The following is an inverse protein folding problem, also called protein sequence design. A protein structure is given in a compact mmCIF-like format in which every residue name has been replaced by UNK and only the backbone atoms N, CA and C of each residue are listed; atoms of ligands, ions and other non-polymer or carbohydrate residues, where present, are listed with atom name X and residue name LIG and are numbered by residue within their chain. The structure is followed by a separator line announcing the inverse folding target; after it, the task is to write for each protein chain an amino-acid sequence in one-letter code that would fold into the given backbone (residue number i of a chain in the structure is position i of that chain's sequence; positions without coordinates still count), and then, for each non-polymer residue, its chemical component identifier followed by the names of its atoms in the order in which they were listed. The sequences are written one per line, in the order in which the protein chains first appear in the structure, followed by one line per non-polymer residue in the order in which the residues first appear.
data_IF_024290153938
#
_entry.id   IF_024290153938
#
_cell.length_a   1.000
_cell.length_b   1.000
_cell.length_c   1.000
_cell.angle_alpha   90.00
_cell.angle_beta   90.00
_cell.angle_gamma   90.00
#
_symmetry.space_group_name_H-M   'P 1'
#
loop_
_entity.id
_entity.type
_entity.pdbx_description
1 polymer ?
#
# COMPACT_ATOMS: atom_id res chain seq x y z
N UNK A 1 0.86 -5.52 22.60
CA UNK A 1 0.44 -5.09 21.68
C UNK A 1 -1.12 -5.27 21.34
N UNK A 2 -1.23 -6.59 20.88
CA UNK A 2 -2.58 -7.17 20.82
C UNK A 2 -3.43 -7.08 22.06
N UNK A 3 -3.07 -7.00 22.81
CA UNK A 3 -4.00 -7.16 24.31
C UNK A 3 -4.29 -5.11 23.99
N UNK A 4 -3.52 -4.48 24.07
CA UNK A 4 -4.15 -3.30 23.55
C UNK A 4 -4.96 -2.77 22.52
N UNK A 5 -4.83 -3.49 21.50
CA UNK A 5 -5.09 -3.42 20.18
C UNK A 5 -6.97 -3.75 20.12
N UNK A 6 -7.01 -4.70 21.39
CA UNK A 6 -8.32 -5.18 21.45
C UNK A 6 -9.07 -4.52 22.42
N UNK A 7 -8.20 -3.43 23.67
CA UNK A 7 -9.22 -2.79 24.44
C UNK A 7 -9.70 -1.49 23.91
N UNK A 8 -8.94 -1.04 22.55
CA UNK A 8 -9.31 -0.12 21.65
C UNK A 8 -10.22 -0.49 20.82
N UNK A 9 -10.75 -2.01 20.82
CA UNK A 9 -11.58 -2.29 19.66
C UNK A 9 -11.22 -2.65 18.88
N UNK A 10 -10.17 -3.46 18.32
CA UNK A 10 -10.11 -4.10 17.03
C UNK A 10 -9.75 -5.68 17.60
N UNK A 11 -10.40 -6.12 16.30
CA UNK A 11 -10.08 -7.77 16.73
C UNK A 11 -9.02 -8.06 16.49
N UNK A 12 -7.91 -7.79 15.80
CA UNK A 12 -6.61 -8.65 15.68
C UNK A 12 -5.42 -7.16 15.60
N UNK A 13 -4.73 -7.88 15.47
CA UNK A 13 -3.52 -6.75 14.68
C UNK A 13 -3.31 -5.84 13.31
N UNK A 14 -3.81 -6.36 12.41
CA UNK A 14 -3.98 -6.87 10.85
C UNK A 14 -4.92 -5.40 11.19
N UNK A 15 -6.22 -5.34 11.83
CA UNK A 15 -7.06 -4.26 11.73
C UNK A 15 -6.54 -2.86 12.23
N UNK A 16 -6.31 -3.19 13.56
CA UNK A 16 -5.73 -1.97 13.97
C UNK A 16 -4.34 -1.12 12.96
N UNK A 17 -3.67 -2.17 12.37
CA UNK A 17 -2.33 -1.65 11.67
C UNK A 17 -3.18 -0.86 9.99
N UNK A 18 -4.30 -1.61 9.60
CA UNK A 18 -4.73 -0.88 8.22
C UNK A 18 -5.40 0.11 8.72
N UNK A 19 -6.16 0.13 10.18
CA UNK A 19 -6.66 1.47 10.42
C UNK A 19 -5.43 2.50 10.16
N UNK A 20 -4.42 2.25 10.83
CA UNK A 20 -3.64 3.32 11.48
C UNK A 20 -3.08 3.80 10.11
N UNK A 21 -2.76 3.06 8.69
CA UNK A 21 -2.24 3.51 7.73
C UNK A 21 -2.85 4.55 6.53
N UNK A 22 -4.52 3.34 6.80
CA UNK A 22 -5.28 4.07 5.81
C UNK A 22 -6.58 5.09 6.22
N UNK A 23 -6.44 5.64 7.81
CA UNK A 23 -7.41 6.45 8.17
C UNK A 23 -7.51 7.78 7.66
N UNK A 24 -8.19 8.38 7.26
CA UNK A 24 -7.93 9.59 6.77
C UNK A 24 -7.83 10.51 8.67
N UNK A 25 -6.68 11.57 8.04
CA UNK A 25 -5.51 12.01 9.62
C UNK A 25 -6.73 12.67 10.68
N UNK A 26 -6.68 11.95 11.66
CA UNK A 26 -7.32 12.27 12.51
C UNK A 26 -6.52 14.56 12.80
N UNK A 27 -7.47 15.30 13.38
CA UNK A 27 -6.79 16.68 13.30
C UNK A 27 -5.95 16.73 14.71
N UNK A 28 -5.38 15.51 15.06
CA UNK A 28 -3.89 15.84 16.32
C UNK A 28 -2.90 15.85 15.11
N UNK A 29 -2.02 17.06 15.50
CA UNK A 29 -0.67 16.83 14.77
C UNK A 29 0.43 15.83 14.71
N UNK A 30 0.36 15.29 16.11
CA UNK A 30 1.72 14.33 16.44
C UNK A 30 0.70 13.04 16.29
N UNK A 31 -0.31 12.51 16.00
CA UNK A 31 -0.72 10.85 15.14
C UNK A 31 -0.16 11.59 13.92
N UNK A 32 -0.96 12.42 12.97
CA UNK A 32 -1.03 12.71 11.70
C UNK A 32 0.94 12.58 11.16
N UNK A 33 1.53 13.46 12.36
CA UNK A 33 2.88 13.64 12.03
C UNK A 33 3.80 12.02 11.59
N UNK A 34 3.35 10.90 12.55
CA UNK A 34 3.85 9.93 12.76
C UNK A 34 3.67 8.72 12.13
N UNK A 35 1.95 8.90 10.85
CA UNK A 35 1.52 7.93 10.63
C UNK A 35 2.16 8.54 9.27
N UNK A 36 2.57 10.09 8.70
CA UNK A 36 3.17 10.56 7.91
C UNK A 36 4.83 9.72 7.41
N UNK A 37 5.19 9.85 8.69
CA UNK A 37 6.96 9.51 8.42
C UNK A 37 6.70 8.08 8.69
N UNK A 38 6.22 7.60 9.39
CA UNK A 38 6.27 6.00 8.96
C UNK A 38 5.86 5.11 7.72
N UNK A 39 4.52 6.01 7.23
CA UNK A 39 4.57 5.78 5.59
C UNK A 39 5.39 5.84 4.85
N UNK A 40 6.67 7.36 5.12
CA UNK A 40 7.48 7.87 4.14
C UNK A 40 8.87 7.15 4.78
N UNK A 41 9.14 6.30 5.31
CA UNK A 41 10.48 5.95 5.74
C UNK A 41 10.54 4.56 6.45
N UNK A 42 9.12 3.86 7.02
CA UNK A 42 9.27 2.13 7.56
C UNK A 42 8.03 1.64 6.52
N UNK A 43 7.14 2.00 6.27
CA UNK A 43 6.21 1.13 5.16
C UNK A 43 6.73 0.32 4.66
N UNK A 44 7.88 0.51 3.28
CA UNK A 44 8.09 0.60 1.85
C UNK A 44 9.13 -0.90 2.51
N UNK A 45 9.78 -1.02 3.52
CA UNK A 45 10.64 -1.72 4.15
C UNK A 45 10.07 -2.51 5.14
N UNK A 46 9.13 -2.26 5.53
CA UNK A 46 7.99 -3.46 6.14
C UNK A 46 7.49 -4.46 5.01
N UNK A 47 7.25 -3.64 3.99
CA UNK A 47 6.20 -4.75 2.90
C UNK A 47 7.45 -5.26 2.10
N UNK A 48 8.86 -5.02 1.65
CA UNK A 48 10.21 -5.51 1.51
C UNK A 48 10.00 -6.82 2.24
N UNK A 49 10.34 -6.53 3.26
CA UNK A 49 10.68 -7.45 4.32
C UNK A 49 9.86 -8.75 4.79
N UNK A 50 8.40 -8.67 4.48
CA UNK A 50 7.19 -9.14 5.07
C UNK A 50 7.38 -10.24 3.45
N UNK A 51 7.12 -9.49 1.82
CA UNK A 51 7.10 -10.52 1.38
C UNK A 51 8.58 -11.02 0.82
N UNK A 52 9.66 -10.80 1.09
CA UNK A 52 11.40 -11.58 1.21
C UNK A 52 10.50 -12.57 1.93
N UNK A 53 10.22 -12.28 3.13
CA UNK A 53 10.41 -13.89 4.35
C UNK A 53 9.23 -14.82 3.40
N UNK A 54 8.23 -14.11 3.15
CA UNK A 54 6.85 -14.93 2.60
C UNK A 54 7.07 -16.08 1.74
N UNK A 55 8.56 -15.78 1.10
CA UNK A 55 8.91 -16.76 -0.55
C UNK A 55 9.52 -17.85 0.62
N UNK A 56 9.62 -17.83 1.98
CA UNK A 56 9.45 -19.26 2.79
C UNK A 56 8.69 -20.03 3.68
N UNK A 57 7.56 -19.15 3.36
CA UNK A 57 5.92 -19.59 4.02
C UNK A 57 5.36 -20.67 2.92
N UNK A 58 4.72 -21.80 4.28
CA UNK A 58 3.85 -22.55 3.39
C UNK A 58 2.95 -22.14 2.29
N UNK A 59 2.81 -22.61 1.36
CA UNK A 59 2.44 -22.17 0.06
C UNK A 59 0.43 -21.56 -0.07
N UNK A 60 0.10 -21.80 1.01
CA UNK A 60 -1.68 -21.96 1.81
C UNK A 60 -1.34 -20.55 2.22
N UNK A 61 -0.56 -19.97 2.86
CA UNK A 61 -0.05 -18.67 3.30
C UNK A 61 0.69 -17.73 2.63
N UNK A 62 1.17 -17.82 2.26
CA UNK A 62 2.36 -17.26 0.69
C UNK A 62 1.40 -16.70 -0.31
N UNK A 63 0.23 -17.67 -0.41
CA UNK A 63 -0.76 -17.57 -1.70
C UNK A 63 -1.55 -15.90 -1.75
N UNK A 64 -1.92 -15.72 -0.59
CA UNK A 64 -2.70 -14.11 -0.09
C UNK A 64 -1.78 -12.89 -0.92
N UNK A 65 -0.54 -13.04 0.02
CA UNK A 65 0.53 -12.10 -0.13
C UNK A 65 0.95 -11.81 -1.66
N UNK A 66 0.91 -13.47 -2.61
CA UNK A 66 1.52 -13.27 -3.90
C UNK A 66 0.81 -12.75 -4.49
N UNK A 67 -0.45 -12.85 -4.27
CA UNK A 67 -2.04 -12.43 -5.08
C UNK A 67 -2.58 -10.77 -4.91
N UNK A 68 -1.85 -10.44 -3.96
CA UNK A 68 -1.79 -8.87 -3.57
C UNK A 68 -0.56 -8.29 -4.21
N UNK A 69 0.28 -8.93 -4.21
CA UNK A 69 1.44 -8.29 -4.89
C UNK A 69 1.38 -8.23 -6.42
N UNK A 70 0.80 -9.29 -6.78
CA UNK A 70 0.46 -9.42 -8.46
C UNK A 70 -0.77 -8.55 -8.81
N UNK A 71 -1.85 -8.40 -8.22
CA UNK A 71 -2.77 -7.19 -8.06
C UNK A 71 -2.32 -5.85 -8.13
N UNK A 72 -1.28 -5.53 -7.18
CA UNK A 72 -0.63 -4.36 -7.22
C UNK A 72 0.27 -4.10 -8.45
N UNK A 73 1.15 -4.74 -8.60
CA UNK A 73 1.77 -4.62 -10.02
C UNK A 73 0.94 -4.71 -11.31
N UNK A 74 -0.40 -5.09 -11.29
CA UNK A 74 -1.40 -4.92 -12.63
C UNK A 74 -1.86 -3.77 -12.17
N UNK A 75 -1.88 -2.71 -11.52
CA UNK A 75 -2.87 -1.86 -11.39
C UNK A 75 -1.64 -0.60 -11.73
N UNK A 76 -0.54 -0.80 -11.16
CA UNK A 76 1.10 0.00 -11.63
C UNK A 76 0.90 -0.05 -13.19
N UNK A 77 0.94 -1.11 -13.55
CA UNK A 77 1.33 -0.97 -15.28
C UNK A 77 -0.26 -0.60 -16.13
N UNK A 78 -1.08 -0.92 -15.19
CA UNK A 78 -1.79 -0.32 -15.89
C UNK A 78 -2.22 1.16 -16.22
N UNK A 79 -1.87 1.82 -14.95
CA UNK A 79 -2.16 3.65 -14.85
C UNK A 79 -0.98 4.03 -15.58
N UNK A 80 0.10 3.41 -15.70
CA UNK A 80 1.14 3.38 -16.69
C UNK A 80 0.87 3.97 -18.07
N UNK A 81 0.31 2.83 -18.20
CA UNK A 81 -0.52 2.59 -19.77
C UNK A 81 -1.74 3.60 -20.26
N UNK A 82 -2.05 4.09 -19.30
CA UNK A 82 -3.27 5.05 -19.39
C UNK A 82 -2.35 6.27 -19.41
N UNK A 83 -1.22 7.06 -19.06
CA UNK A 83 -0.19 7.88 -18.76
C UNK A 83 0.29 8.00 -20.58
N UNK A 84 0.63 6.86 -20.64
CA UNK A 84 1.41 7.10 -22.12
C UNK A 84 0.09 6.77 -23.23
N UNK A 85 -1.10 6.57 -23.23
CA UNK A 85 -1.73 7.01 -24.26
C UNK A 85 -1.95 8.27 -24.07
N UNK A 86 -2.71 8.82 -23.27
CA UNK A 86 -2.84 10.41 -23.13
C UNK A 86 -1.66 10.92 -23.41
N UNK A 87 -0.26 10.54 -23.41
CA UNK A 87 0.74 11.45 -23.80
C UNK A 87 1.10 11.51 -25.49
N UNK A 88 0.84 9.83 -26.23
CA UNK A 88 0.97 9.81 -27.05
C UNK A 88 -0.72 10.59 -27.90
N UNK A 89 -1.42 10.89 -27.32
CA UNK A 89 -2.97 11.29 -28.15
C UNK A 89 -2.60 13.26 -28.15
N UNK A 90 -2.05 13.54 -26.96
CA UNK A 90 -1.14 14.98 -27.04
C UNK A 90 -0.48 14.94 -27.97
N UNK A 91 0.84 14.40 -28.57
CA UNK A 91 1.77 14.78 -29.32
C UNK A 91 0.79 14.66 -30.54
N UNK A 92 0.01 13.55 -31.30
CA UNK A 92 -0.22 13.62 -32.26
C UNK A 92 -1.30 14.61 -32.70
N UNK A 93 -1.68 15.42 -31.77
CA UNK A 93 -3.12 16.60 -31.99
C UNK A 93 -2.08 18.11 -32.01
N UNK A 94 -0.76 17.70 -31.78
CA UNK A 94 -0.06 19.17 -31.64
C UNK A 94 0.81 19.00 -32.88
N UNK A 95 0.51 17.71 -34.22
CA UNK A 95 1.05 17.59 -35.51
C UNK A 95 0.19 18.39 -36.69
N UNK A 96 -0.74 18.56 -36.37
CA UNK A 96 -2.08 18.77 -37.16
C UNK A 96 -2.36 20.85 -37.58
N UNK A 97 -1.49 20.76 -37.41
CA UNK A 97 -1.30 22.56 -37.81
C UNK A 97 -0.66 23.36 -38.53
#
# INVERSE_FOLDING_TARGET
ILSSARKMGFRNFDELATWYYTSPSPSSSVLQFSQKMSRQRHLAGLFESIFADSMQWPDNESQGIRQAAMRAVEGIIGDEMKSLGKQVEATEGQGQY
#
